data_IF_674061548864
#
_entry.id   IF_674061548864
#
_cell.length_a   1.000
_cell.length_b   1.000
_cell.length_c   1.000
_cell.angle_alpha   90.00
_cell.angle_beta   90.00
_cell.angle_gamma   90.00
#
_symmetry.space_group_name_H-M   'P 1'
#
loop_
_entity.id
_entity.type
_entity.pdbx_description
1 polymer ?
#
# COMPACT_ATOMS: atom_id res chain seq x y z
N UNK A 1 -0.19 11.47 3.22
CA UNK A 1 1.24 11.88 2.38
C UNK A 1 1.07 10.72 1.10
N UNK A 2 1.77 11.29 -0.23
CA UNK A 2 2.07 10.53 -1.29
C UNK A 2 3.30 10.04 -1.47
N UNK A 3 2.89 8.44 -2.04
CA UNK A 3 4.39 7.54 -1.94
C UNK A 3 4.31 7.33 -3.55
N UNK A 4 5.48 7.39 -3.88
CA UNK A 4 5.66 7.32 -6.01
C UNK A 4 6.74 6.79 -5.67
N UNK A 5 7.08 5.82 -6.95
CA UNK A 5 8.44 5.33 -7.22
C UNK A 5 9.29 5.80 -7.23
N UNK A 6 9.56 7.10 -7.90
CA UNK A 6 9.84 8.02 -7.81
C UNK A 6 11.19 8.79 -7.32
N UNK A 7 10.32 8.06 -5.31
CA UNK A 7 11.09 8.48 -4.47
C UNK A 7 12.37 7.73 -3.80
N UNK A 8 13.38 8.78 -3.43
CA UNK A 8 14.24 8.01 -3.10
C UNK A 8 14.20 6.66 -1.83
N UNK A 9 14.91 5.73 -1.75
CA UNK A 9 14.54 4.66 -0.94
C UNK A 9 14.88 5.03 0.08
N UNK A 10 15.18 5.97 0.93
CA UNK A 10 15.59 6.02 2.59
C UNK A 10 14.33 7.35 2.45
N UNK A 11 13.77 8.41 1.70
CA UNK A 11 12.42 9.01 1.87
C UNK A 11 11.38 7.98 2.40
N UNK A 12 11.12 7.07 1.30
CA UNK A 12 10.01 5.71 1.43
C UNK A 12 10.31 5.15 3.14
N UNK A 13 11.13 4.96 2.91
CA UNK A 13 11.70 4.27 4.30
C UNK A 13 10.94 4.72 5.66
N UNK A 14 11.54 6.22 5.84
CA UNK A 14 10.88 7.43 6.49
C UNK A 14 9.54 7.72 6.63
N UNK A 15 8.73 7.50 5.46
CA UNK A 15 7.20 7.65 5.37
C UNK A 15 6.84 6.53 5.66
N UNK A 16 7.50 5.15 5.38
CA UNK A 16 6.53 4.38 5.87
C UNK A 16 6.53 4.28 7.62
N UNK A 17 7.87 4.47 8.23
CA UNK A 17 8.47 4.32 9.60
C UNK A 17 7.34 5.36 10.28
N UNK A 18 7.22 6.52 9.78
CA UNK A 18 6.17 7.31 10.17
C UNK A 18 4.92 7.16 9.95
N UNK A 19 4.39 6.18 9.74
CA UNK A 19 2.87 5.83 9.30
C UNK A 19 2.83 4.67 10.03
N UNK A 20 3.85 3.66 10.63
CA UNK A 20 3.68 2.44 11.47
C UNK A 20 3.82 3.44 12.50
N UNK A 21 4.10 4.51 12.70
CA UNK A 21 4.15 5.13 14.22
C UNK A 21 3.01 6.22 14.55
N UNK A 22 2.33 6.01 13.59
CA UNK A 22 0.82 7.09 13.26
C UNK A 22 0.76 8.48 13.68
N UNK A 23 1.96 8.72 12.90
CA UNK A 23 2.26 10.59 12.41
C UNK A 23 1.83 10.90 11.67
N UNK A 24 0.61 9.75 11.05
CA UNK A 24 -0.37 10.15 9.91
C UNK A 24 -0.97 9.09 9.95
N UNK A 25 -2.82 8.99 9.60
CA UNK A 25 -3.22 7.96 9.50
C UNK A 25 -3.54 7.40 7.85
N UNK A 26 -3.18 8.50 7.25
CA UNK A 26 -3.63 8.24 5.50
C UNK A 26 -2.51 7.98 4.50
N UNK A 27 -2.23 6.95 4.09
CA UNK A 27 -0.72 6.91 2.76
C UNK A 27 -1.64 6.72 1.62
N UNK A 28 -0.82 7.27 0.45
CA UNK A 28 -1.89 7.20 -0.75
C UNK A 28 -0.28 6.69 -1.80
N UNK A 29 -0.44 5.85 -2.21
CA UNK A 29 0.41 5.50 -3.26
C UNK A 29 -0.01 4.55 -4.18
N UNK A 30 0.51 4.31 -5.60
CA UNK A 30 0.35 3.86 -6.48
C UNK A 30 0.59 2.55 -7.18
N UNK A 31 2.13 2.29 -6.80
CA UNK A 31 2.67 0.75 -6.92
C UNK A 31 3.29 0.50 -6.33
N UNK A 32 3.66 0.82 -5.06
CA UNK A 32 4.36 0.70 -4.10
C UNK A 32 4.07 -0.67 -2.70
N UNK A 33 2.90 -0.94 -3.19
CA UNK A 33 2.10 -1.88 -2.21
C UNK A 33 2.64 -3.24 -2.30
N UNK A 34 3.54 -3.67 -3.21
CA UNK A 34 4.19 -4.90 -3.76
C UNK A 34 5.46 -4.84 -2.53
N UNK A 35 5.53 -5.58 -1.85
CA UNK A 35 7.43 -5.53 -0.58
C UNK A 35 6.48 -4.35 0.28
N UNK A 36 5.91 -3.44 0.54
CA UNK A 36 5.56 -2.61 1.72
C UNK A 36 4.58 -3.67 2.70
N UNK A 37 5.72 -4.24 3.58
CA UNK A 37 5.39 -5.00 4.95
C UNK A 37 4.18 -3.98 5.51
N UNK A 38 3.18 -3.50 5.90
CA UNK A 38 2.76 -2.62 6.67
C UNK A 38 1.52 -3.34 7.26
N UNK A 39 1.82 -4.00 8.49
CA UNK A 39 0.72 -5.37 9.39
C UNK A 39 -0.10 -4.39 9.90
N UNK A 40 -0.21 -3.31 9.72
CA UNK A 40 -1.15 -2.29 10.46
C UNK A 40 -2.58 -1.78 9.86
N UNK A 41 -3.08 -1.63 8.70
CA UNK A 41 -3.42 -1.20 7.84
C UNK A 41 -5.07 -1.72 8.37
N UNK A 42 -5.66 -0.41 8.57
CA UNK A 42 -7.41 -0.91 9.07
C UNK A 42 -8.24 -0.70 7.65
N UNK A 43 -8.40 -0.22 6.63
CA UNK A 43 -8.51 -0.11 5.26
C UNK A 43 -8.14 0.09 4.41
N UNK A 44 -8.39 -0.57 3.07
CA UNK A 44 -7.81 0.06 1.92
C UNK A 44 -8.52 0.03 0.68
N UNK A 45 -8.11 1.28 0.07
CA UNK A 45 -9.31 1.63 -0.92
C UNK A 45 -8.61 1.51 -2.49
N UNK A 46 -8.58 0.91 -3.21
CA UNK A 46 -8.60 1.07 -4.45
C UNK A 46 -8.92 2.30 -5.53
N UNK A 47 -8.42 3.24 -5.63
CA UNK A 47 -8.82 4.53 -6.39
C UNK A 47 -8.91 4.30 -7.36
N UNK A 48 -7.85 3.53 -8.24
CA UNK A 48 -8.00 3.03 -9.58
C UNK A 48 -7.80 1.21 -9.27
N UNK A 49 -8.82 0.39 -10.31
CA UNK A 49 -8.73 -0.80 -10.07
C UNK A 49 -7.51 -1.03 -10.70
N UNK A 50 -6.66 -2.45 -10.45
CA UNK A 50 -5.53 -2.86 -10.63
C UNK A 50 -5.70 -3.42 -12.22
N UNK A 51 -4.89 -3.26 -13.50
CA UNK A 51 -5.07 -3.86 -14.65
C UNK A 51 -3.62 -3.97 -15.01
N UNK A 52 -3.50 -4.95 -16.29
CA UNK A 52 -2.35 -5.50 -16.61
C UNK A 52 -1.49 -4.81 -17.58
N UNK A 53 -0.99 -4.48 -18.60
CA UNK A 53 -0.57 -3.56 -19.87
C UNK A 53 -1.28 -3.96 -20.87
N UNK A 54 -2.18 -4.86 -20.94
CA UNK A 54 -3.11 -5.38 -22.15
C UNK A 54 -4.65 -5.18 -21.65
N UNK A 55 -4.78 -3.94 -21.29
CA UNK A 55 -5.99 -3.71 -20.11
C UNK A 55 -7.02 -4.93 -19.45
N UNK A 56 -6.00 -5.81 -19.19
CA UNK A 56 -6.99 -6.69 -18.79
C UNK A 56 -7.17 -6.58 -16.81
N UNK A 57 -8.12 -7.52 -16.40
CA UNK A 57 -8.05 -7.43 -14.59
C UNK A 57 -6.43 -7.80 -14.26
N UNK A 58 -5.90 -7.10 -13.46
CA UNK A 58 -5.14 -8.09 -12.59
C UNK A 58 -5.07 -8.33 -10.89
N UNK A 59 -5.43 -9.53 -11.26
CA UNK A 59 -6.03 -10.27 -9.78
C UNK A 59 -5.12 -10.72 -8.74
N UNK A 60 -3.73 -10.59 -9.46
CA UNK A 60 -2.38 -10.97 -8.34
C UNK A 60 -2.05 -9.16 -8.07
N UNK A 61 -2.51 -8.19 -8.27
CA UNK A 61 -2.47 -7.47 -7.74
C UNK A 61 -3.40 -7.08 -7.08
N UNK A 62 -4.46 -6.96 -7.35
CA UNK A 62 -5.37 -6.97 -6.01
C UNK A 62 -5.49 -7.60 -5.01
N UNK A 63 -5.01 -8.53 -5.04
CA UNK A 63 -5.33 -9.75 -4.26
C UNK A 63 -3.92 -9.31 -3.04
N UNK A 64 -2.92 -8.81 -3.37
CA UNK A 64 -1.85 -8.16 -2.96
C UNK A 64 -2.29 -7.15 -2.29
N UNK A 65 -2.78 -5.85 -2.60
CA UNK A 65 -3.09 -5.29 -2.09
C UNK A 65 -4.10 -5.00 -0.48
N UNK A 66 -5.27 -6.11 -1.19
CA UNK A 66 -5.99 -5.80 -0.12
C UNK A 66 -5.26 -7.06 1.07
N UNK A 67 -4.68 -8.08 0.82
CA UNK A 67 -3.74 -8.75 1.69
C UNK A 67 -3.04 -7.95 2.57
N UNK A 68 -2.84 -6.22 2.76
CA UNK A 68 -1.99 -5.93 3.58
C UNK A 68 -2.68 -5.48 4.80
N UNK A 69 -4.48 -5.72 4.40
CA UNK A 69 -5.61 -5.11 5.46
C UNK A 69 -5.96 -6.55 6.40
N UNK A 70 -6.63 -6.68 7.09
CA UNK A 70 -7.42 -7.76 8.16
C UNK A 70 -7.03 -8.97 8.29
N UNK A 71 -5.51 -9.58 8.79
CA UNK A 71 -4.64 -9.97 9.13
C UNK A 71 -5.34 -10.62 10.84
N UNK A 72 -5.87 -11.70 10.86
CA UNK A 72 -6.34 -11.82 12.41
C UNK A 72 -5.62 -11.86 13.23
N UNK A 73 -6.61 -10.94 14.12
CA UNK A 73 -5.72 -10.78 15.46
C UNK A 73 -5.78 -9.43 16.38
N UNK A 74 -6.66 -8.56 15.58
CA UNK A 74 -6.97 -7.06 16.03
C UNK A 74 -8.49 -6.84 15.68
N UNK A 75 -8.95 -7.04 16.80
CA UNK A 75 -10.37 -6.39 17.30
C UNK A 75 -10.20 -5.44 18.58
#
# INVERSE_FOLDING_TARGET
RELTAALDIDYRTSVIRQFRARVFNVLISTNVARGMDIDDVSLVINYDMPVTVDFKPDYETYLHRIGCCGRFGKL
#
